data_IF_108048945273
#
_entry.id   IF_108048945273
#
_cell.length_a   1.000
_cell.length_b   1.000
_cell.length_c   1.000
_cell.angle_alpha   90.00
_cell.angle_beta   90.00
_cell.angle_gamma   90.00
#
_symmetry.space_group_name_H-M   'P 1'
#
loop_
_entity.id
_entity.type
_entity.pdbx_description
1 polymer ?
#
# COMPACT_ATOMS: atom_id res chain seq x y z
N UNK A 1 -0.22 -15.19 -8.08
CA UNK A 1 0.65 -13.69 -7.50
C UNK A 1 0.47 -13.94 -5.75
N UNK A 2 1.36 -13.67 -5.41
CA UNK A 2 1.91 -13.71 -3.52
C UNK A 2 1.04 -12.49 -3.18
N UNK A 3 2.33 -11.28 -3.55
CA UNK A 3 1.55 -9.72 -3.33
C UNK A 3 2.27 -9.01 -3.99
N UNK A 4 1.69 -7.75 -3.75
CA UNK A 4 1.76 -6.61 -4.66
C UNK A 4 2.20 -5.73 -3.35
N UNK A 5 2.93 -4.60 -4.42
CA UNK A 5 3.77 -3.37 -3.47
C UNK A 5 3.55 -2.12 -4.02
N UNK A 6 2.41 -1.20 -3.24
CA UNK A 6 2.22 0.08 -3.54
C UNK A 6 1.80 0.94 -2.48
N UNK A 7 2.31 1.77 -2.43
CA UNK A 7 1.43 2.78 -1.54
C UNK A 7 0.24 2.85 -1.15
N UNK A 8 -0.13 3.50 0.02
CA UNK A 8 -1.91 3.62 0.27
C UNK A 8 -2.13 5.27 -0.58
N UNK A 9 -2.37 5.21 -1.57
CA UNK A 9 -3.05 5.99 -2.34
C UNK A 9 -4.70 5.61 -2.79
N UNK A 10 -5.94 6.35 -2.70
CA UNK A 10 -6.88 5.58 -3.34
C UNK A 10 -6.71 5.27 -4.67
N UNK A 11 -6.00 5.47 -5.64
CA UNK A 11 -5.62 5.00 -7.03
C UNK A 11 -4.90 3.47 -7.03
N UNK A 12 -4.54 3.11 -6.03
CA UNK A 12 -4.17 2.17 -5.77
C UNK A 12 -4.76 1.28 -5.16
N UNK A 13 -5.65 1.48 -4.20
CA UNK A 13 -6.51 0.49 -3.59
C UNK A 13 -7.82 -0.08 -4.33
N UNK A 14 -8.06 1.23 -5.65
CA UNK A 14 -8.88 0.88 -6.73
C UNK A 14 -8.20 -0.24 -7.63
N UNK A 15 -6.95 0.00 -7.57
CA UNK A 15 -5.81 -0.96 -8.89
C UNK A 15 -6.28 -2.25 -8.05
N UNK A 16 -5.82 -2.33 -6.64
CA UNK A 16 -5.84 -3.85 -5.96
C UNK A 16 -7.47 -4.28 -5.71
N UNK A 17 -7.90 -3.61 -6.26
CA UNK A 17 -9.70 -4.23 -6.04
C UNK A 17 -9.89 -4.65 -7.51
N UNK A 18 -9.72 -3.90 -8.52
CA UNK A 18 -10.03 -4.56 -10.29
C UNK A 18 -9.06 -5.59 -10.37
N UNK A 19 -7.38 -6.01 -9.90
CA UNK A 19 -6.70 -7.17 -9.92
C UNK A 19 -7.53 -7.99 -9.05
N UNK A 20 -8.47 -7.87 -7.84
CA UNK A 20 -8.72 -9.00 -7.12
C UNK A 20 -10.36 -10.03 -8.51
N UNK A 21 -10.78 -9.36 -8.85
CA UNK A 21 -11.51 -9.63 -9.80
C UNK A 21 -10.91 -10.00 -11.19
N UNK A 22 -9.94 -9.82 -11.53
CA UNK A 22 -9.24 -9.86 -12.78
C UNK A 22 -8.12 -11.28 -12.69
N UNK A 23 -8.16 -11.63 -11.23
CA UNK A 23 -6.67 -12.35 -11.34
C UNK A 23 -7.11 -13.54 -10.17
N UNK A 24 -7.47 -14.66 -11.14
CA UNK A 24 -7.92 -16.04 -10.43
C UNK A 24 -6.31 -16.47 -9.06
N UNK A 25 -7.22 -16.27 -7.90
CA UNK A 25 -6.61 -16.53 -6.89
C UNK A 25 -5.41 -15.67 -5.92
N UNK A 26 -5.66 -14.06 -6.62
CA UNK A 26 -5.55 -12.70 -6.13
C UNK A 26 -6.19 -13.09 -4.86
N UNK A 27 -5.49 -12.38 -3.64
CA UNK A 27 -6.25 -12.11 -2.22
C UNK A 27 -6.42 -11.09 -2.42
N UNK A 28 -6.34 -10.01 -3.19
CA UNK A 28 -6.52 -8.25 -3.03
C UNK A 28 -5.83 -7.63 -2.42
N UNK A 29 -6.88 -7.41 -0.97
CA UNK A 29 -5.94 -5.95 -0.30
C UNK A 29 -5.16 -7.28 0.17
N UNK A 30 -5.41 -8.27 0.79
CA UNK A 30 -4.43 -8.80 1.41
C UNK A 30 -3.27 -9.42 1.09
N UNK A 31 -2.93 -9.38 -0.34
CA UNK A 31 -1.54 -9.27 -1.13
C UNK A 31 -1.10 -8.12 -0.98
N UNK A 32 -1.76 -6.71 -0.45
CA UNK A 32 -0.71 -5.67 -0.68
C UNK A 32 0.24 -5.55 0.66
N UNK A 33 1.51 -4.65 -0.23
CA UNK A 33 2.32 -4.49 0.96
C UNK A 33 2.69 -3.10 0.44
N UNK A 34 2.29 -2.09 1.47
CA UNK A 34 3.25 -1.05 1.79
C UNK A 34 4.39 -1.02 1.12
N UNK A 35 4.56 0.42 0.19
CA UNK A 35 5.51 1.02 -0.50
C UNK A 35 6.42 1.47 0.92
N UNK A 36 7.92 0.53 1.03
CA UNK A 36 9.12 0.84 1.69
C UNK A 36 9.28 2.20 2.14
N UNK A 37 8.97 3.47 0.91
CA UNK A 37 9.29 4.75 0.91
C UNK A 37 7.85 5.44 2.03
N UNK A 38 6.78 4.91 1.48
CA UNK A 38 5.76 5.51 2.16
C UNK A 38 5.93 5.32 3.65
N UNK A 39 6.11 4.00 4.53
CA UNK A 39 6.54 4.06 5.61
C UNK A 39 7.48 4.57 5.74
N UNK A 40 8.83 4.86 5.19
CA UNK A 40 9.96 5.72 6.05
C UNK A 40 9.00 7.11 6.01
N UNK A 41 8.28 7.37 5.29
CA UNK A 41 7.74 8.76 4.87
C UNK A 41 7.03 9.42 5.94
N UNK A 42 6.06 7.77 6.60
CA UNK A 42 5.04 8.56 7.51
C UNK A 42 5.74 8.47 9.07
N UNK A 43 7.06 7.28 8.94
CA UNK A 43 7.92 7.36 10.60
C UNK A 43 8.69 8.58 10.66
N UNK A 44 9.43 9.61 9.39
CA UNK A 44 9.80 10.70 9.47
C UNK A 44 9.17 12.00 9.89
N UNK A 45 7.86 11.90 9.15
CA UNK A 45 6.56 12.48 9.82
C UNK A 45 6.32 12.96 11.02
N UNK A 46 6.27 11.48 11.68
CA UNK A 46 5.93 11.01 13.06
C UNK A 46 6.71 11.39 13.74
N UNK A 47 8.76 11.23 13.46
CA UNK A 47 9.41 11.83 14.77
C UNK A 47 9.77 13.54 14.43
N UNK A 48 9.16 13.89 13.35
CA UNK A 48 9.82 15.12 13.37
C UNK A 48 8.35 16.32 13.78
N UNK A 49 7.27 15.63 14.03
CA UNK A 49 5.67 16.44 14.40
C UNK A 49 6.00 16.98 15.92
N UNK A 50 6.87 16.88 16.80
CA UNK A 50 6.93 17.19 18.35
C UNK A 50 7.98 18.35 18.29
N UNK A 51 8.73 18.87 16.80
CA UNK A 51 9.68 19.73 16.93
C UNK A 51 8.92 20.83 15.79
N UNK A 52 7.58 20.65 15.59
CA UNK A 52 7.11 21.80 14.96
C UNK A 52 6.65 22.72 16.14
#
# INVERSE_FOLDING_TARGET
IISVTCDNASANTAMLNNLEFSLNKFLGRKSHIRCFTHTVNLTAKGVLRPFE
#
